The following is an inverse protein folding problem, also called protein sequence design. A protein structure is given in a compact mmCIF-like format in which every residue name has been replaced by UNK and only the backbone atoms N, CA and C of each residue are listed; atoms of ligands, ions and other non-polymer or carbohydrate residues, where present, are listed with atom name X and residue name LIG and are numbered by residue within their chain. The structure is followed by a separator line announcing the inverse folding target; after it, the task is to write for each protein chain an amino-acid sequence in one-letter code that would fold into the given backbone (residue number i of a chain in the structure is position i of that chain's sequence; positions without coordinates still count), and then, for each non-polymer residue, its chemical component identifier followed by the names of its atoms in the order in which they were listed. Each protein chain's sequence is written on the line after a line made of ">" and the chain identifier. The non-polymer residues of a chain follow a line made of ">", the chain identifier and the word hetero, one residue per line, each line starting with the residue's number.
data_IF_484119267270
#
_entry.id   IF_484119267270
#
_cell.length_a   1.000
_cell.length_b   1.000
_cell.length_c   1.000
_cell.angle_alpha   90.00
_cell.angle_beta   90.00
_cell.angle_gamma   90.00
#
_symmetry.space_group_name_H-M   'P 1'
#
loop_
_entity.id
_entity.type
_entity.pdbx_description
1 polymer ?
#
# COMPACT_ATOMS: atom_id res chain seq x y z
N UNK A 1 -24.03 -12.72 11.45
CA UNK A 1 -22.90 -11.84 12.69
C UNK A 1 -21.92 -12.01 11.95
N UNK A 2 -21.42 -13.35 11.74
CA UNK A 2 -20.28 -13.95 11.21
C UNK A 2 -19.49 -12.91 10.07
N UNK A 3 -20.30 -13.16 8.83
CA UNK A 3 -19.94 -12.25 7.68
C UNK A 3 -19.75 -10.94 8.39
N UNK A 4 -20.42 -10.09 9.07
CA UNK A 4 -19.99 -8.99 9.31
C UNK A 4 -18.62 -8.79 10.12
N UNK A 5 -18.50 -9.76 11.07
CA UNK A 5 -17.46 -9.80 11.78
C UNK A 5 -15.69 -10.00 10.50
N UNK A 6 -15.91 -11.06 9.39
CA UNK A 6 -15.28 -11.05 8.34
C UNK A 6 -15.44 -9.76 7.69
N UNK A 7 -16.14 -8.98 6.90
CA UNK A 7 -15.98 -7.49 6.55
C UNK A 7 -15.36 -6.24 7.10
N UNK A 8 -15.21 -6.68 8.55
CA UNK A 8 -14.48 -5.54 9.45
C UNK A 8 -13.15 -6.13 9.22
N UNK A 9 -12.84 -7.46 9.47
CA UNK A 9 -11.65 -7.68 9.70
C UNK A 9 -10.99 -7.33 8.81
N UNK A 10 -10.88 -7.96 7.31
CA UNK A 10 -10.67 -7.37 5.95
C UNK A 10 -10.69 -5.79 5.78
N UNK A 11 -11.41 -5.12 6.00
CA UNK A 11 -11.61 -3.74 6.29
C UNK A 11 -10.19 -3.09 6.82
N UNK A 12 -10.15 -3.63 8.19
CA UNK A 12 -8.42 -3.86 9.01
C UNK A 12 -7.67 -4.04 8.61
N UNK A 13 -7.51 -5.08 7.69
CA UNK A 13 -6.19 -5.56 7.56
C UNK A 13 -6.17 -4.75 6.28
N UNK A 14 -6.81 -3.66 5.16
CA UNK A 14 -6.82 -3.40 3.97
C UNK A 14 -6.15 -1.81 4.82
N UNK A 15 -6.58 -1.39 5.86
CA UNK A 15 -6.44 0.08 5.70
C UNK A 15 -4.86 -0.07 7.16
N UNK A 16 -4.62 -1.58 7.56
CA UNK A 16 -2.99 -1.10 8.36
C UNK A 16 -2.32 -1.94 6.71
N UNK A 17 -2.23 -3.03 6.14
CA UNK A 17 -1.50 -2.93 4.72
C UNK A 17 -1.44 -1.64 3.90
N UNK A 18 -2.34 -0.90 3.59
CA UNK A 18 -2.18 0.15 3.03
C UNK A 18 -1.49 1.40 3.82
N UNK A 19 -1.56 1.50 4.72
CA UNK A 19 -1.11 2.43 6.19
C UNK A 19 0.83 2.44 6.05
N UNK A 20 0.79 0.49 5.96
CA UNK A 20 2.83 0.34 6.33
C UNK A 20 3.16 0.21 4.50
N UNK A 21 2.41 0.23 3.71
CA UNK A 21 2.91 0.79 2.36
C UNK A 21 3.45 1.76 2.27
N UNK A 22 2.18 2.67 2.63
CA UNK A 22 1.93 4.48 2.58
C UNK A 22 3.66 4.63 3.03
N UNK A 23 3.91 4.40 5.11
CA UNK A 23 5.05 4.43 5.34
C UNK A 23 5.99 3.97 5.23
N UNK A 24 6.64 3.09 4.55
CA UNK A 24 7.89 2.00 4.17
C UNK A 24 8.14 2.16 2.41
N UNK A 25 7.14 3.27 1.78
CA UNK A 25 7.64 3.03 0.67
C UNK A 25 8.73 2.95 -0.12
N UNK A 26 9.53 4.00 1.01
CA UNK A 26 10.99 4.21 -0.11
C UNK A 26 11.86 2.72 0.23
N UNK A 27 11.57 2.42 1.41
CA UNK A 27 12.68 0.91 1.82
C UNK A 27 12.19 0.10 0.73
N UNK A 28 10.64 0.00 0.67
CA UNK A 28 10.07 -1.41 -0.42
C UNK A 28 10.87 -1.11 -2.21
N UNK A 29 10.30 0.49 -2.20
CA UNK A 29 11.27 0.56 -3.74
C UNK A 29 12.51 0.53 -3.75
N UNK A 30 12.95 0.78 -2.59
CA UNK A 30 15.03 1.10 -2.73
C UNK A 30 15.14 -0.87 -2.56
N UNK A 31 14.16 -1.69 -1.95
CA UNK A 31 14.47 -3.13 -1.65
C UNK A 31 14.26 -4.00 -3.24
N UNK A 32 13.32 -3.31 -4.09
CA UNK A 32 12.91 -3.54 -5.64
C UNK A 32 14.11 -3.19 -6.47
N UNK A 33 14.54 -2.11 -6.50
CA UNK A 33 15.38 -1.56 -6.94
C UNK A 33 16.51 -2.48 -6.60
N UNK A 34 16.83 -2.69 -6.09
CA UNK A 34 18.33 -3.65 -5.53
C UNK A 34 18.12 -4.74 -6.39
N UNK A 35 17.14 -5.68 -6.22
CA UNK A 35 16.72 -6.99 -7.02
C UNK A 35 16.46 -6.91 -8.41
N UNK A 36 15.85 -5.99 -8.56
CA UNK A 36 15.68 -5.30 -10.06
C UNK A 36 17.26 -4.87 -10.95
N UNK A 37 18.27 -4.17 -10.30
CA UNK A 37 19.65 -4.16 -10.91
C UNK A 37 20.70 -5.08 -10.58
N UNK A 38 20.49 -6.14 -9.35
CA UNK A 38 21.12 -7.28 -8.85
C UNK A 38 22.08 -7.48 -10.08
N UNK A 39 21.45 -7.97 -11.70
CA UNK A 39 22.30 -8.39 -12.80
C UNK A 39 21.84 -7.28 -13.90
N UNK A 40 22.07 -6.33 -13.83
CA UNK A 40 22.45 -4.91 -14.72
C UNK A 40 22.96 -3.61 -14.33
N UNK A 41 24.04 -3.67 -15.38
CA UNK A 41 24.65 -2.65 -15.38
C UNK A 41 24.13 -1.09 -15.89
N UNK A 42 23.23 -0.79 -15.36
CA UNK A 42 22.60 0.76 -15.65
C UNK A 42 23.47 2.00 -14.94
N UNK A 43 23.25 2.86 -15.84
CA UNK A 43 23.26 4.46 -15.65
C UNK A 43 22.84 5.37 -14.10
N UNK A 44 23.54 5.89 -13.64
CA UNK A 44 22.77 6.22 -12.29
C UNK A 44 21.43 6.85 -12.46
N UNK A 45 21.41 7.77 -13.58
CA UNK A 45 20.09 8.44 -14.31
C UNK A 45 19.12 7.46 -14.41
N UNK A 46 19.04 6.23 -15.01
CA UNK A 46 18.24 5.15 -15.05
C UNK A 46 18.01 4.54 -13.47
N UNK A 47 18.28 4.13 -12.86
CA UNK A 47 18.44 4.37 -11.28
C UNK A 47 17.60 4.31 -10.84
N UNK A 48 17.83 6.11 -10.51
CA UNK A 48 17.19 7.00 -10.11
C UNK A 48 15.67 6.67 -10.48
N UNK A 49 15.36 6.80 -11.64
CA UNK A 49 14.32 6.85 -12.55
C UNK A 49 13.17 5.67 -12.00
N UNK A 50 13.77 4.59 -12.35
CA UNK A 50 13.66 3.12 -11.47
C UNK A 50 12.83 3.27 -10.11
N UNK A 51 13.86 3.47 -9.12
CA UNK A 51 13.54 3.95 -7.65
C UNK A 51 12.61 5.07 -7.40
N UNK A 52 12.27 5.92 -8.42
CA UNK A 52 11.15 7.23 -8.34
C UNK A 52 9.81 6.49 -8.53
N UNK A 53 9.86 5.52 -9.53
CA UNK A 53 8.54 4.67 -10.27
C UNK A 53 8.69 4.10 -9.19
N UNK A 54 9.46 2.91 -8.60
CA UNK A 54 8.40 2.08 -7.77
C UNK A 54 7.83 2.50 -6.50
N UNK A 55 8.84 3.94 -5.64
CA UNK A 55 8.22 4.67 -4.89
C UNK A 55 6.63 5.10 -5.50
N UNK A 56 6.07 6.08 -6.63
CA UNK A 56 5.15 6.36 -7.26
C UNK A 56 4.05 4.99 -6.67
N UNK A 57 4.69 4.15 -7.05
CA UNK A 57 3.49 2.72 -7.31
C UNK A 57 3.53 2.16 -6.32
N UNK A 58 4.39 2.14 -5.16
CA UNK A 58 3.74 2.04 -4.00
C UNK A 58 3.16 2.88 -2.96
N UNK A 59 3.29 4.37 -3.33
CA UNK A 59 2.18 5.48 -3.03
C UNK A 59 0.87 5.27 -3.21
N UNK A 60 0.83 4.83 -4.83
CA UNK A 60 -0.60 4.78 -5.30
C UNK A 60 -1.16 3.57 -4.61
N UNK A 61 -0.80 1.97 -4.96
CA UNK A 61 -1.05 1.26 -3.79
C UNK A 61 -1.54 0.96 -2.62
N UNK A 62 -0.36 1.99 -2.12
CA UNK A 62 -0.80 2.19 -0.56
C UNK A 62 -2.21 2.86 0.27
N UNK A 63 -1.80 4.14 -0.84
CA UNK A 63 -3.44 4.89 -1.25
C UNK A 63 -4.42 4.05 -1.28
N UNK A 64 -4.22 3.40 -2.15
CA UNK A 64 -5.83 2.71 -2.55
C UNK A 64 -6.09 2.06 -1.53
N UNK A 65 -5.29 0.82 -1.04
CA UNK A 65 -5.56 0.07 -0.01
C UNK A 65 -6.17 0.83 1.21
N UNK A 66 -5.22 1.73 1.50
CA UNK A 66 -5.78 2.70 2.79
C UNK A 66 -7.30 3.09 2.97
N UNK A 67 -7.71 4.07 1.71
CA UNK A 67 -8.83 4.73 1.50
C UNK A 67 -9.67 3.91 1.46
N UNK A 68 -9.78 2.33 0.60
CA UNK A 68 -10.86 1.71 0.57
C UNK A 68 -11.18 0.93 1.99
N UNK A 69 -9.88 0.69 2.87
CA UNK A 69 -9.93 -0.16 4.47
C UNK A 69 -11.03 1.19 5.23
N UNK A 70 -10.16 2.38 4.93
CA UNK A 70 -10.95 3.67 6.09
C UNK A 70 -12.20 3.70 5.69
N UNK A 71 -12.78 4.08 3.82
CA UNK A 71 -14.12 3.92 3.62
C UNK A 71 -14.80 2.76 3.80
N UNK A 72 -14.80 1.73 4.12
CA UNK A 72 -15.84 0.37 4.66
C UNK A 72 -15.35 0.58 6.29
N UNK A 73 -14.31 0.91 6.70
CA UNK A 73 -14.54 1.35 8.32
C UNK A 73 -16.08 2.10 8.73
N UNK A 74 -15.47 3.46 7.61
CA UNK A 74 -16.43 4.56 8.26
C UNK A 74 -18.09 4.20 7.94
N UNK A 75 -17.99 3.49 6.88
CA UNK A 75 -19.65 2.98 6.22
C UNK A 75 -20.54 2.30 7.32
N UNK A 76 -18.88 1.26 7.69
CA UNK A 76 -20.17 0.24 8.39
C UNK A 76 -20.04 1.13 9.77
N UNK A 77 -19.68 1.88 10.65
CA UNK A 77 -19.70 2.74 12.01
C UNK A 77 -21.16 3.63 11.85
N UNK A 78 -21.60 4.26 10.41
CA UNK A 78 -22.88 4.77 10.15
C UNK A 78 -23.58 4.17 9.71
N UNK A 79 -24.19 3.11 9.76
CA UNK A 79 -25.04 1.82 9.76
C UNK A 79 -25.68 1.62 10.91
N UNK A 80 -24.36 1.05 11.82
CA UNK A 80 -24.59 1.12 13.21
C UNK A 80 -25.20 2.08 14.31
N UNK A 81 -25.27 3.03 13.75
CA UNK A 81 -25.55 4.39 14.44
C UNK A 81 -26.83 4.54 14.45
N UNK A 82 -28.17 4.53 13.32
CA UNK A 82 -29.20 4.28 13.00
C UNK A 82 -30.26 2.81 13.74
#
# INVERSE_FOLDING_TARGET
>A
MENKNMYLRVSLILAVLGFIILFFNNDLALSLKATYLADKGFEDIVENQILKNYSYMFLIIGGVLFSIGIYNLTKLKQINKK
#
